data_IF_735662060147
#
_entry.id   IF_735662060147
#
_cell.length_a   1.000
_cell.length_b   1.000
_cell.length_c   1.000
_cell.angle_alpha   90.00
_cell.angle_beta   90.00
_cell.angle_gamma   90.00
#
_symmetry.space_group_name_H-M   'P 1'
#
loop_
_entity.id
_entity.type
_entity.pdbx_description
1 polymer ?
#
# COMPACT_ATOMS: atom_id res chain seq x y z
N UNK A 1 1.79 -8.18 17.73
CA UNK A 1 1.04 -8.36 18.02
C UNK A 1 -0.54 -7.93 17.39
N UNK A 2 -1.07 -8.49 16.12
CA UNK A 2 -2.18 -7.88 15.38
C UNK A 2 -3.39 -8.17 16.11
N UNK A 3 -3.38 -8.81 16.86
CA UNK A 3 -4.76 -9.09 17.93
C UNK A 3 -5.11 -7.89 19.24
N UNK A 4 -3.94 -7.10 19.38
CA UNK A 4 -3.70 -5.91 20.10
C UNK A 4 -3.80 -4.96 19.53
N UNK A 5 -3.43 -5.07 18.39
CA UNK A 5 -3.88 -4.01 16.85
C UNK A 5 -5.30 -3.73 16.55
N UNK A 6 -5.75 -4.91 16.62
CA UNK A 6 -7.44 -4.68 15.98
C UNK A 6 -8.33 -4.53 17.02
N UNK A 7 -7.69 -4.96 17.88
CA UNK A 7 -8.52 -4.30 19.31
C UNK A 7 -8.96 -2.92 19.38
N UNK A 8 -7.82 -2.28 18.88
CA UNK A 8 -7.30 -0.64 19.19
C UNK A 8 -8.07 -0.30 18.11
N UNK A 9 -8.09 -0.77 16.70
CA UNK A 9 -9.12 -0.17 16.11
C UNK A 9 -10.45 0.35 15.86
N UNK A 10 -11.08 -0.75 16.59
CA UNK A 10 -12.05 -0.86 17.19
C UNK A 10 -12.72 0.02 18.03
N UNK A 11 -11.44 0.90 18.88
CA UNK A 11 -12.04 1.65 19.22
C UNK A 11 -11.61 3.27 19.15
N UNK A 12 -12.13 3.70 17.26
CA UNK A 12 -11.79 4.54 17.15
C UNK A 12 -10.58 5.06 16.78
N UNK A 13 -9.65 4.54 17.43
CA UNK A 13 -8.55 5.54 17.08
C UNK A 13 -7.63 4.69 16.12
N UNK A 14 -7.38 5.48 14.85
CA UNK A 14 -6.71 4.70 13.63
C UNK A 14 -5.34 5.00 13.88
N UNK A 15 -4.45 5.27 14.81
CA UNK A 15 -3.00 6.29 14.44
C UNK A 15 -2.48 5.00 14.95
N UNK A 16 -2.97 3.89 15.43
CA UNK A 16 -1.69 3.07 16.09
C UNK A 16 -2.04 1.75 14.74
N UNK A 17 -2.97 1.57 14.34
CA UNK A 17 -3.36 0.64 13.18
C UNK A 17 -2.38 1.39 11.44
N UNK A 18 -2.11 2.89 11.22
CA UNK A 18 -2.02 3.57 10.20
C UNK A 18 -0.53 4.01 10.58
N UNK A 19 -0.09 3.53 11.54
CA UNK A 19 1.56 3.59 11.97
C UNK A 19 1.93 2.35 11.51
N UNK A 20 0.89 1.23 12.05
CA UNK A 20 1.83 -0.10 11.32
C UNK A 20 1.56 -0.54 10.55
N UNK A 21 1.02 -0.39 9.56
CA UNK A 21 1.03 0.20 7.90
C UNK A 21 1.60 0.20 7.37
N UNK A 22 2.13 1.63 7.87
CA UNK A 22 3.15 2.66 7.13
C UNK A 22 4.26 2.09 7.66
N UNK A 23 4.55 1.79 8.86
CA UNK A 23 5.88 0.68 9.06
C UNK A 23 6.26 -0.20 8.09
N UNK A 24 4.95 -1.49 7.60
CA UNK A 24 4.61 -2.67 7.02
C UNK A 24 5.78 -2.05 5.50
N UNK A 25 5.28 -0.79 4.85
CA UNK A 25 4.59 -0.40 3.70
C UNK A 25 5.89 0.24 3.58
N UNK A 26 7.02 0.61 4.38
CA UNK A 26 8.46 1.33 4.59
C UNK A 26 9.36 -0.45 3.90
N UNK A 27 9.00 -1.57 4.21
CA UNK A 27 9.52 -2.35 3.41
C UNK A 27 9.37 -2.68 2.60
N UNK A 28 8.94 -1.98 1.55
CA UNK A 28 8.58 -2.50 0.35
C UNK A 28 9.72 -1.73 0.08
N UNK A 29 10.74 -2.67 -1.04
CA UNK A 29 12.11 -1.87 -1.65
C UNK A 29 11.78 -1.01 -2.79
N UNK A 30 12.69 -0.07 -3.32
CA UNK A 30 12.42 0.50 -4.54
C UNK A 30 12.70 -0.06 -5.74
N UNK A 31 11.96 -0.03 -6.68
CA UNK A 31 11.71 -1.42 -7.60
C UNK A 31 11.04 -2.33 -7.80
N UNK A 32 9.81 -2.37 -6.51
CA UNK A 32 8.90 -3.57 -6.12
C UNK A 32 7.87 -2.55 -5.65
N UNK A 33 6.30 -3.51 -5.74
CA UNK A 33 5.68 -3.27 -5.37
C UNK A 33 5.68 -4.43 -4.58
N UNK A 34 4.01 -3.79 -3.50
CA UNK A 34 3.45 -5.20 -3.10
C UNK A 34 1.51 -4.81 -3.24
N UNK A 35 1.08 -5.29 -2.61
CA UNK A 35 -0.27 -5.64 -2.86
C UNK A 35 -0.97 -4.90 -1.30
N UNK A 36 -2.22 -4.48 -1.15
CA UNK A 36 -2.83 -4.24 -0.51
C UNK A 36 -3.33 -5.27 0.70
N UNK A 37 -3.42 -6.54 -0.27
CA UNK A 37 -3.84 -7.90 0.53
C UNK A 37 -2.23 -9.12 0.68
N UNK A 38 -1.41 -8.44 0.47
CA UNK A 38 0.09 -8.69 1.28
C UNK A 38 0.51 -7.71 2.45
N UNK A 39 -0.17 -7.07 2.64
CA UNK A 39 0.09 -5.55 3.49
C UNK A 39 -0.93 -6.33 5.10
N UNK A 40 -1.91 -6.38 4.38
CA UNK A 40 -2.99 -6.61 5.44
C UNK A 40 -2.61 -7.91 5.53
N UNK A 41 -2.11 -8.94 5.23
CA UNK A 41 -1.95 -10.53 5.61
C UNK A 41 -0.15 -10.03 6.74
N UNK A 42 0.65 -9.28 6.29
CA UNK A 42 1.48 -9.14 6.89
C UNK A 42 1.65 -8.68 8.48
N UNK A 43 0.07 -7.67 8.15
CA UNK A 43 -0.05 -6.97 9.54
C UNK A 43 -0.90 -8.05 10.33
N UNK A 44 -1.55 -9.38 9.62
CA UNK A 44 -2.39 -9.93 10.66
C UNK A 44 -3.20 -10.96 9.89
N UNK A 45 -4.28 -10.26 8.86
CA UNK A 45 -4.33 -11.01 7.74
C UNK A 45 -5.75 -9.95 6.58
N UNK A 46 -5.59 -10.88 5.53
CA UNK A 46 -6.30 -10.46 4.48
C UNK A 46 -7.63 -9.79 4.71
N UNK A 47 -8.21 -9.66 5.52
CA UNK A 47 -9.07 -9.17 5.29
C UNK A 47 -9.29 -7.86 5.69
N UNK A 48 -8.32 -7.51 6.22
CA UNK A 48 -7.76 -5.67 6.74
C UNK A 48 -7.19 -5.13 5.37
N UNK A 49 -7.49 -5.72 4.03
CA UNK A 49 -7.04 -5.00 2.88
C UNK A 49 -7.29 -3.83 2.51
N UNK A 50 -9.28 -3.42 2.86
CA UNK A 50 -9.83 -2.35 2.73
C UNK A 50 -9.04 -1.40 3.71
N UNK A 51 -8.98 -1.65 4.88
CA UNK A 51 -8.57 -0.63 5.40
C UNK A 51 -7.08 -0.48 5.81
N UNK A 52 -6.24 -0.94 5.35
CA UNK A 52 -5.22 -0.77 4.82
C UNK A 52 -5.36 0.46 3.78
N UNK A 53 -6.12 0.10 2.62
CA UNK A 53 -5.96 1.04 1.25
C UNK A 53 -6.31 1.90 2.62
N UNK A 54 -7.82 2.30 3.29
CA UNK A 54 -8.01 3.52 3.90
C UNK A 54 -6.77 4.40 4.87
N UNK A 55 -5.94 3.46 5.15
CA UNK A 55 -4.82 4.08 5.69
C UNK A 55 -3.55 4.88 4.85
N UNK A 56 -3.59 4.25 3.93
CA UNK A 56 -2.63 4.73 2.81
C UNK A 56 -3.51 5.90 1.97
N UNK A 57 -4.50 6.06 2.06
CA UNK A 57 -5.65 7.31 2.19
C UNK A 57 -5.00 8.73 2.83
N UNK A 58 -5.28 8.37 3.68
CA UNK A 58 -4.61 9.35 5.11
C UNK A 58 -3.15 9.40 5.00
N UNK A 59 -2.58 8.82 4.22
CA UNK A 59 -0.75 8.95 4.70
C UNK A 59 -0.90 10.34 4.16
N UNK A 60 -0.08 11.34 4.95
CA UNK A 60 0.52 12.43 4.47
C UNK A 60 2.43 12.67 5.00
N UNK A 61 3.18 11.24 5.28
CA UNK A 61 4.15 11.13 5.70
C UNK A 61 4.85 10.98 4.32
N UNK A 62 6.19 11.68 4.03
CA UNK A 62 6.90 11.65 2.61
C UNK A 62 7.56 9.90 2.95
N UNK A 63 7.97 9.54 3.95
CA UNK A 63 9.03 8.75 4.21
C UNK A 63 8.18 6.86 3.95
N UNK A 64 6.58 7.12 3.73
CA UNK A 64 5.85 5.63 3.16
C UNK A 64 6.11 5.78 1.93
N UNK A 65 6.54 4.93 1.34
CA UNK A 65 6.65 5.03 -0.46
C UNK A 65 5.26 4.38 -0.45
N UNK A 66 3.91 5.07 -0.49
CA UNK A 66 2.43 4.83 -0.67
C UNK A 66 2.61 4.26 -2.09
N UNK A 67 3.07 4.75 -3.34
CA UNK A 67 3.49 4.72 -4.71
C UNK A 67 3.78 3.10 -4.68
N UNK A 68 4.36 2.48 -3.67
CA UNK A 68 4.49 1.15 -3.79
C UNK A 68 3.34 -0.04 -3.76
N UNK A 69 2.66 0.28 -3.81
CA UNK A 69 1.28 -0.54 -3.30
C UNK A 69 0.31 -0.34 -4.24
N UNK A 70 0.12 -1.31 -4.87
CA UNK A 70 -1.13 -2.29 -6.01
C UNK A 70 -2.20 -2.82 -5.56
N UNK A 71 -3.30 -2.95 -6.50
CA UNK A 71 -4.15 -3.68 -6.29
C UNK A 71 -3.59 -5.49 -6.65
N UNK A 72 -4.22 -6.41 -6.20
CA UNK A 72 -4.38 -7.69 -5.98
C UNK A 72 -4.22 -8.37 -7.53
N UNK A 73 -4.69 -7.50 -8.68
CA UNK A 73 -4.77 -7.98 -10.10
C UNK A 73 -3.56 -6.87 -10.58
N UNK A 74 -2.91 -5.94 -9.90
CA UNK A 74 -1.48 -5.32 -10.85
C UNK A 74 -2.21 -4.00 -10.51
N UNK A 75 -3.22 -3.80 -10.80
CA UNK A 75 -3.72 -2.19 -11.21
C UNK A 75 -2.87 -1.25 -10.10
N UNK A 76 -2.55 0.18 -10.60
CA UNK A 76 -1.87 0.78 -9.91
C UNK A 76 -3.12 1.16 -8.95
N UNK A 77 -3.96 2.24 -9.12
CA UNK A 77 -4.87 2.61 -8.63
C UNK A 77 -5.02 3.97 -8.26
N UNK A 78 -5.32 4.32 -7.16
CA UNK A 78 -5.28 5.94 -7.21
C UNK A 78 -3.74 6.05 -6.16
N UNK A 79 -3.81 7.44 -5.53
CA UNK A 79 -2.40 7.61 -4.92
C UNK A 79 -3.55 8.78 -3.83
N UNK A 80 -3.07 8.48 -2.50
CA UNK A 80 -3.91 8.88 -1.39
C UNK A 80 -4.13 10.20 -1.48
N UNK A 81 -5.37 9.48 -2.04
CA UNK A 81 -7.38 9.95 -2.23
C UNK A 81 -6.94 11.03 -2.99
N UNK A 82 -6.24 10.81 -4.51
CA UNK A 82 -5.92 12.60 -4.82
C UNK A 82 -6.81 11.85 -6.35
N UNK A 83 -7.49 11.11 -6.82
CA UNK A 83 -8.16 10.63 -7.76
C UNK A 83 -7.87 10.54 -9.13
N UNK A 84 -8.14 10.75 -9.91
CA UNK A 84 -7.66 10.15 -11.31
C UNK A 84 -5.39 11.03 -11.64
N UNK A 85 -5.53 12.13 -11.37
CA UNK A 85 -4.61 12.86 -10.91
C UNK A 85 -3.51 11.86 -10.06
N UNK A 86 -4.15 11.66 -9.33
CA UNK A 86 -3.22 10.60 -8.06
C UNK A 86 -2.66 9.10 -8.70
N UNK A 87 -3.62 8.75 -9.67
CA UNK A 87 -2.82 8.08 -10.43
C UNK A 87 -1.66 7.97 -11.53
N UNK A 88 -1.84 8.79 -12.13
CA UNK A 88 -0.99 9.30 -12.62
C UNK A 88 0.53 9.95 -12.44
N UNK A 89 0.43 10.50 -11.02
CA UNK A 89 1.49 10.81 -10.45
C UNK A 89 1.90 9.22 -9.38
N UNK A 90 1.43 8.52 -9.54
CA UNK A 90 1.78 6.85 -9.02
C UNK A 90 2.22 6.23 -10.08
N UNK A 91 2.04 6.11 -11.36
CA UNK A 91 2.42 5.70 -12.49
C UNK A 91 4.31 6.11 -12.45
N UNK A 92 3.84 7.64 -12.59
CA UNK A 92 5.41 8.27 -12.48
C UNK A 92 6.26 7.79 -11.72
N UNK A 93 5.86 8.03 -10.29
CA UNK A 93 6.66 7.53 -9.73
C UNK A 93 7.04 5.95 -9.15
N UNK A 94 6.26 4.71 -9.98
CA UNK A 94 6.79 3.35 -10.25
C UNK A 94 7.76 3.50 -11.46
N UNK A 95 7.32 4.37 -12.53
CA UNK A 95 8.39 4.27 -13.82
C UNK A 95 9.28 4.65 -13.29
N UNK A 96 10.23 5.69 -12.62
CA UNK A 96 11.49 6.24 -12.16
C UNK A 96 12.02 5.49 -11.11
N UNK A 97 11.30 4.41 -10.43
CA UNK A 97 11.96 3.53 -9.47
C UNK A 97 12.20 2.04 -10.54
N UNK A 98 11.72 1.89 -11.87
CA UNK A 98 12.29 0.87 -12.98
C UNK A 98 11.22 -0.45 -12.74
N UNK A 99 9.87 0.32 -12.05
CA UNK A 99 8.41 -0.51 -12.15
C UNK A 99 8.23 0.28 -13.60
N UNK A 100 7.85 -0.90 -14.54
CA UNK A 100 6.89 -0.99 -15.39
C UNK A 100 5.86 -0.84 -15.12
N UNK A 101 5.06 0.10 -16.00
CA UNK A 101 3.10 -0.06 -15.86
C UNK A 101 2.58 0.08 -17.36
N UNK A 102 1.84 -0.46 -17.36
CA UNK A 102 1.69 -0.83 -18.69
C UNK A 102 -0.18 -1.12 -18.47
N UNK A 103 -0.53 0.02 -19.30
CA UNK A 103 -2.02 -0.14 -19.11
C UNK A 103 -2.46 0.26 -17.44
N UNK A 104 -2.14 0.91 -16.85
CA UNK A 104 -2.28 1.31 -15.65
C UNK A 104 -2.35 -0.30 -14.58
N UNK A 105 -1.14 -1.44 -15.30
CA UNK A 105 -0.77 -2.48 -14.22
C UNK A 105 0.34 -2.75 -14.25
N UNK A 106 1.04 -3.20 -12.79
CA UNK A 106 2.14 -3.84 -12.92
C UNK A 106 2.14 -5.07 -12.95
N UNK A 107 2.71 -6.06 -13.73
CA UNK A 107 3.17 -7.45 -13.83
C UNK A 107 3.66 -8.17 -12.70
N UNK A 108 3.10 -8.06 -11.70
CA UNK A 108 3.08 -9.08 -9.94
C UNK A 108 4.02 -10.20 -10.15
N UNK A 109 4.32 -10.99 -11.45
CA UNK A 109 5.25 -11.66 -11.00
C UNK A 109 6.59 -11.75 -11.56
N UNK A 110 7.05 -9.86 -11.73
CA UNK A 110 8.31 -9.22 -11.96
C UNK A 110 8.22 -8.56 -10.56
N UNK A 111 7.53 -8.12 -10.02
CA UNK A 111 7.65 -6.83 -9.26
C UNK A 111 7.14 -6.91 -8.22
N UNK A 112 6.37 -8.05 -7.58
CA UNK A 112 6.01 -8.30 -6.33
C UNK A 112 6.63 -8.23 -5.65
N UNK A 113 7.11 -8.06 -4.35
CA UNK A 113 7.77 -8.25 -2.73
C UNK A 113 6.63 -9.02 -1.86
N UNK A 114 6.85 -9.84 -1.33
CA UNK A 114 6.37 -10.52 -0.64
C UNK A 114 7.23 -10.24 0.74
N UNK A 115 6.57 -9.97 2.20
CA UNK A 115 7.59 -10.04 3.29
C UNK A 115 8.10 -11.34 3.94
#
# INVERSE_FOLDING_TARGET
>A
MPALICLNMKRKNNRNFDSAVYEIVKMIPRGKVSTYGEIAKKFGSPKYARAVGQALKRNRRKDVPCHRVVRSDGRIGGYSGMGEEGGLIKERLLREEGVEVINGRVDLKRFLFRF
#
